data_IF_630202269786
#
_entry.id   IF_630202269786
#
_cell.length_a   1.000
_cell.length_b   1.000
_cell.length_c   1.000
_cell.angle_alpha   90.00
_cell.angle_beta   90.00
_cell.angle_gamma   90.00
#
_symmetry.space_group_name_H-M   'P 1'
#
loop_
_entity.id
_entity.type
_entity.pdbx_description
1 polymer ?
#
# COMPACT_ATOMS: atom_id res chain seq x y z
N UNK A 1 -19.42 15.66 -26.08
CA UNK A 1 -18.64 15.10 -25.15
C UNK A 1 -17.83 15.50 -24.09
N UNK A 2 -17.21 15.98 -23.43
CA UNK A 2 -16.60 16.61 -22.60
C UNK A 2 -15.33 15.34 -22.49
N UNK A 3 -14.00 15.70 -23.43
CA UNK A 3 -12.78 15.01 -23.29
C UNK A 3 -12.30 14.62 -21.69
N UNK A 4 -13.05 13.80 -20.69
CA UNK A 4 -12.21 13.68 -19.51
C UNK A 4 -10.77 13.43 -19.48
N UNK A 5 -10.34 13.59 -19.01
CA UNK A 5 -9.22 13.30 -19.38
C UNK A 5 -8.93 11.87 -18.36
N UNK A 6 -8.07 10.76 -18.58
CA UNK A 6 -7.88 9.51 -18.07
C UNK A 6 -7.01 9.75 -16.66
N UNK A 7 -7.16 9.02 -15.14
CA UNK A 7 -6.48 9.24 -14.36
C UNK A 7 -5.40 8.20 -14.25
N UNK A 8 -6.67 6.73 -14.30
CA UNK A 8 -5.81 5.21 -14.28
C UNK A 8 -6.56 4.60 -15.54
N UNK A 9 -5.86 3.92 -16.08
CA UNK A 9 -6.30 2.35 -16.76
C UNK A 9 -5.89 1.25 -16.59
N UNK A 10 -7.01 0.18 -16.47
CA UNK A 10 -6.50 -1.00 -16.21
C UNK A 10 -7.15 -1.64 -17.57
N UNK A 11 -6.53 -2.54 -18.63
CA UNK A 11 -6.88 -3.61 -19.54
C UNK A 11 -6.76 -5.02 -19.26
N UNK A 12 -8.01 -5.74 -19.67
CA UNK A 12 -7.12 -6.73 -19.19
C UNK A 12 -6.47 -7.67 -17.97
N UNK A 13 -6.30 -6.85 -16.84
CA UNK A 13 -5.55 -7.13 -15.87
C UNK A 13 -5.55 -8.57 -15.25
N UNK A 14 -4.50 -9.36 -15.16
CA UNK A 14 -4.85 -10.74 -14.19
C UNK A 14 -3.35 -11.01 -13.78
N UNK A 15 -3.91 -11.39 -12.32
CA UNK A 15 -2.89 -11.78 -11.47
C UNK A 15 -2.94 -12.76 -10.94
N UNK A 16 -2.09 -13.75 -11.10
CA UNK A 16 -1.43 -15.44 -10.67
C UNK A 16 -0.74 -15.38 -9.65
N UNK A 17 -1.14 -15.94 -8.42
CA UNK A 17 -0.03 -16.30 -7.65
C UNK A 17 0.27 -18.49 -7.45
N UNK A 18 1.30 -18.42 -7.11
CA UNK A 18 1.75 -19.71 -6.97
C UNK A 18 2.01 -19.64 -5.26
N UNK A 19 1.02 -21.52 -5.54
CA UNK A 19 0.85 -21.59 -3.53
C UNK A 19 2.47 -21.88 -3.28
N UNK A 20 2.80 -22.21 -2.40
CA UNK A 20 3.48 -23.13 -1.96
C UNK A 20 5.10 -22.88 -2.37
N UNK A 21 5.36 -21.42 -3.16
CA UNK A 21 6.58 -21.02 -3.62
C UNK A 21 7.28 -19.87 -3.02
N UNK A 22 7.79 -20.03 -2.01
CA UNK A 22 8.42 -19.39 -0.98
C UNK A 22 9.59 -18.62 -1.24
N UNK A 23 10.05 -18.04 -2.20
CA UNK A 23 11.33 -17.39 -3.08
C UNK A 23 12.58 -18.27 -2.66
N UNK A 24 13.50 -19.20 -3.52
CA UNK A 24 14.39 -19.65 -2.61
C UNK A 24 15.33 -18.47 -2.36
N UNK A 25 15.74 -18.47 -0.90
CA UNK A 25 16.90 -17.40 -0.46
C UNK A 25 18.41 -17.39 -0.82
N UNK A 26 18.58 -18.71 -1.46
CA UNK A 26 19.92 -19.20 -2.05
C UNK A 26 20.00 -19.94 -2.87
N UNK A 27 21.32 -20.32 -4.07
CA UNK A 27 21.09 -21.27 -4.93
C UNK A 27 21.67 -22.42 -4.07
N UNK A 28 22.26 -22.15 -2.76
CA UNK A 28 22.54 -23.74 -2.22
C UNK A 28 21.44 -24.46 -1.38
N UNK A 29 20.41 -23.58 -1.51
CA UNK A 29 18.68 -24.07 -0.62
C UNK A 29 18.01 -24.85 -1.69
N UNK A 30 18.41 -24.40 -2.80
CA UNK A 30 17.76 -24.62 -4.38
C UNK A 30 18.48 -26.07 -4.59
N UNK A 31 20.12 -26.14 -4.04
CA UNK A 31 20.64 -27.44 -4.67
C UNK A 31 20.07 -28.67 -3.83
N UNK A 32 19.87 -28.08 -2.87
CA UNK A 32 19.49 -29.07 -1.81
C UNK A 32 18.58 -29.20 -2.04
N UNK A 33 17.22 -28.79 -2.25
CA UNK A 33 15.94 -29.77 -2.39
C UNK A 33 15.94 -30.45 -3.62
N UNK A 34 16.79 -30.06 -4.64
CA UNK A 34 16.81 -30.97 -6.15
C UNK A 34 17.38 -32.04 -5.78
N UNK A 35 18.56 -32.02 -4.73
CA UNK A 35 19.25 -33.34 -4.67
C UNK A 35 18.19 -34.04 -3.61
N UNK A 36 17.55 -33.25 -2.37
CA UNK A 36 16.84 -34.30 -2.27
C UNK A 36 15.86 -35.06 -2.85
N UNK A 37 14.93 -34.08 -3.95
CA UNK A 37 13.68 -34.73 -4.46
C UNK A 37 14.44 -35.93 -5.40
N UNK A 38 15.57 -35.90 -6.47
CA UNK A 38 16.36 -36.65 -6.63
C UNK A 38 16.28 -38.25 -5.77
N UNK A 39 17.06 -38.17 -4.35
CA UNK A 39 16.90 -39.30 -3.94
C UNK A 39 15.44 -39.45 -2.72
N UNK A 40 14.57 -39.40 -3.38
CA UNK A 40 13.38 -39.47 -2.87
C UNK A 40 13.28 -39.43 -1.30
N UNK A 41 13.74 -38.21 -0.98
CA UNK A 41 14.08 -38.11 0.56
C UNK A 41 13.02 -36.25 0.91
N UNK A 42 12.56 -36.23 2.22
CA UNK A 42 11.87 -34.82 2.10
C UNK A 42 13.03 -33.87 2.52
N UNK A 43 12.28 -32.81 1.71
CA UNK A 43 13.49 -31.80 1.30
C UNK A 43 13.75 -30.60 2.63
N UNK A 44 14.82 -30.81 3.00
CA UNK A 44 15.48 -30.19 4.16
C UNK A 44 15.08 -28.49 4.14
N UNK A 45 14.76 -27.87 3.57
CA UNK A 45 14.14 -26.41 3.53
C UNK A 45 12.65 -26.67 3.71
N UNK A 46 11.65 -26.97 3.37
CA UNK A 46 10.20 -27.42 3.68
C UNK A 46 9.85 -26.88 5.46
N UNK A 47 9.70 -25.12 5.77
CA UNK A 47 9.16 -25.14 6.44
C UNK A 47 8.08 -25.82 6.91
N UNK A 48 7.98 -26.57 8.30
CA UNK A 48 6.93 -26.93 8.96
C UNK A 48 5.63 -26.18 9.45
N UNK A 49 4.54 -26.98 8.35
CA UNK A 49 3.28 -26.30 8.65
C UNK A 49 3.06 -26.00 7.00
N UNK A 50 3.85 -25.84 5.90
CA UNK A 50 3.45 -25.73 4.64
C UNK A 50 2.77 -27.00 4.02
N UNK A 51 1.64 -26.91 3.70
CA UNK A 51 0.83 -28.41 2.96
C UNK A 51 1.35 -28.23 1.92
N UNK A 52 2.13 -29.73 1.62
CA UNK A 52 3.18 -30.19 0.21
C UNK A 52 1.64 -30.24 -0.86
N UNK A 53 0.58 -30.41 -0.47
CA UNK A 53 -0.36 -30.32 -1.64
C UNK A 53 -0.77 -29.23 -2.09
N UNK A 54 -0.11 -28.10 -1.75
CA UNK A 54 -0.38 -27.08 -2.21
C UNK A 54 0.81 -26.40 -3.14
N UNK A 55 1.85 -26.65 -3.20
CA UNK A 55 2.98 -26.36 -4.33
C UNK A 55 3.06 -26.85 -5.48
N UNK A 56 3.08 -25.86 -6.19
CA UNK A 56 3.11 -25.69 -7.78
C UNK A 56 1.51 -25.33 -8.13
N UNK A 57 0.27 -25.38 -7.11
CA UNK A 57 -0.45 -24.69 -7.58
C UNK A 57 -0.49 -23.35 -7.66
N UNK A 58 -2.15 -23.14 -9.02
CA UNK A 58 -1.80 -21.80 -9.08
C UNK A 58 -2.90 -20.92 -8.68
N UNK A 59 -3.10 -20.24 -7.98
CA UNK A 59 -4.32 -19.17 -8.05
C UNK A 59 -4.51 -17.67 -8.46
N UNK A 60 -5.44 -18.09 -9.09
CA UNK A 60 -6.16 -16.37 -10.17
C UNK A 60 -6.80 -15.32 -8.55
N UNK A 61 -6.00 -14.66 -8.87
CA UNK A 61 -6.47 -13.24 -7.48
C UNK A 61 -7.46 -12.07 -8.18
N UNK A 62 -6.58 -12.10 -9.59
CA UNK A 62 -7.84 -11.18 -10.94
C UNK A 62 -7.63 -11.90 -12.19
N UNK A 63 -8.91 -11.63 -12.70
CA UNK A 63 -8.47 -12.44 -13.83
C UNK A 63 -9.21 -11.59 -15.13
N UNK A 64 -8.70 -10.68 -15.65
CA UNK A 64 -9.14 -9.93 -16.73
C UNK A 64 -10.13 -8.77 -16.22
N UNK A 65 -9.61 -7.53 -15.29
CA UNK A 65 -10.03 -6.57 -14.82
C UNK A 65 -9.68 -5.65 -16.16
N UNK A 66 -11.23 -5.01 -16.26
CA UNK A 66 -10.83 -3.43 -16.82
C UNK A 66 -11.37 -2.67 -16.30
N UNK A 67 -10.96 -1.57 -16.10
CA UNK A 67 -11.30 -0.26 -15.71
C UNK A 67 -10.89 0.98 -16.06
N UNK A 68 -11.70 1.90 -16.04
CA UNK A 68 -10.75 3.33 -16.43
C UNK A 68 -11.71 4.43 -15.04
N UNK A 69 -10.61 5.20 -15.03
CA UNK A 69 -10.90 6.17 -13.85
C UNK A 69 -10.70 7.62 -14.59
N UNK A 70 -11.08 8.64 -14.54
CA UNK A 70 -11.13 9.76 -14.70
C UNK A 70 -10.35 10.67 -13.33
N UNK A 71 -9.64 12.00 -14.42
CA UNK A 71 -9.49 12.58 -13.47
C UNK A 71 -9.94 13.88 -12.31
N UNK A 72 -10.11 13.68 -11.28
CA UNK A 72 -10.90 14.08 -10.24
C UNK A 72 -12.10 13.52 -10.05
N UNK A 73 -12.44 12.13 -9.96
CA UNK A 73 -13.37 11.13 -10.28
C UNK A 73 -13.08 10.31 -8.17
N UNK A 74 -14.07 10.17 -7.75
CA UNK A 74 -13.86 8.99 -6.65
C UNK A 74 -14.76 8.08 -6.65
N UNK A 75 -13.99 7.17 -7.14
CA UNK A 75 -14.41 5.74 -6.89
C UNK A 75 -14.35 5.12 -5.86
N UNK A 76 -15.47 4.17 -5.69
CA UNK A 76 -15.63 3.26 -4.61
C UNK A 76 -15.20 1.38 -5.17
N UNK A 77 -14.45 0.83 -4.40
CA UNK A 77 -14.29 -0.92 -4.65
C UNK A 77 -14.46 -1.16 -3.55
N UNK A 78 -15.91 -2.04 -4.03
CA UNK A 78 -16.58 -2.88 -3.12
C UNK A 78 -16.43 -4.29 -3.12
N UNK A 79 -16.43 -5.26 -2.09
CA UNK A 79 -16.61 -6.70 -2.72
C UNK A 79 -15.86 -7.57 -0.96
N UNK A 80 -16.43 -8.98 -1.19
CA UNK A 80 -16.07 -9.47 0.18
C UNK A 80 -14.48 -9.72 0.48
N UNK A 81 -14.04 -10.20 1.50
CA UNK A 81 -13.01 -10.93 1.73
C UNK A 81 -12.47 -12.47 0.87
N UNK A 82 -10.92 -11.48 -0.43
CA UNK A 82 -11.00 -12.76 -1.31
C UNK A 82 -11.52 -12.25 -2.42
N UNK A 83 -12.30 -11.34 -2.74
CA UNK A 83 -12.63 -10.58 -3.81
C UNK A 83 -11.53 -10.02 -4.84
N UNK A 84 -10.01 -10.17 -4.34
CA UNK A 84 -9.02 -10.05 -4.85
C UNK A 84 -8.85 -8.05 -4.63
N UNK A 85 -8.89 -7.31 -3.97
CA UNK A 85 -9.24 -5.71 -3.29
C UNK A 85 -7.54 -5.97 -3.68
N UNK A 86 -6.76 -6.11 -2.27
CA UNK A 86 -5.75 -5.73 -2.08
C UNK A 86 -4.80 -6.33 -3.02
N UNK A 87 -5.11 -7.28 -3.55
CA UNK A 87 -4.33 -8.02 -4.93
C UNK A 87 -4.61 -6.52 -6.11
N UNK A 88 -5.36 -5.59 -6.30
CA UNK A 88 -5.69 -4.89 -7.01
C UNK A 88 -4.66 -3.48 -6.29
N UNK A 89 -5.13 -3.13 -5.46
CA UNK A 89 -4.43 -2.23 -4.47
C UNK A 89 -2.90 -2.52 -4.75
N UNK A 90 -2.39 -3.59 -4.47
CA UNK A 90 -1.07 -3.38 -4.78
C UNK A 90 -0.20 -3.34 -5.93
N UNK A 91 -1.28 -3.49 -6.90
CA UNK A 91 -0.61 -3.66 -8.93
C UNK A 91 -1.03 -2.11 -8.63
N UNK A 92 -1.85 -1.51 -8.39
CA UNK A 92 -1.68 0.14 -8.44
C UNK A 92 -0.91 1.07 -7.60
N UNK A 93 -0.32 0.36 -6.58
CA UNK A 93 0.67 0.72 -5.49
C UNK A 93 1.76 0.32 -6.25
N UNK A 94 1.98 -0.68 -7.04
CA UNK A 94 3.55 -0.91 -8.12
C UNK A 94 4.12 -1.78 -6.92
N UNK A 95 3.63 -2.02 -5.80
CA UNK A 95 4.25 -3.34 -5.10
C UNK A 95 4.60 -4.39 -6.01
N UNK A 96 3.37 -4.96 -6.95
CA UNK A 96 3.97 -5.98 -7.46
C UNK A 96 3.36 -5.96 -9.24
N UNK A 97 3.72 -6.32 -9.86
CA UNK A 97 3.25 -6.29 -11.41
C UNK A 97 1.89 -7.33 -11.84
N UNK A 98 1.36 -6.90 -13.02
CA UNK A 98 0.30 -7.97 -12.89
C UNK A 98 1.01 -9.06 -14.26
N UNK A 99 0.22 -10.40 -13.65
CA UNK A 99 0.97 -10.93 -14.33
C UNK A 99 0.67 -11.41 -16.42
N UNK A 100 -0.41 -10.90 -16.82
CA UNK A 100 -1.09 -10.41 -17.99
C UNK A 100 -2.08 -9.07 -18.09
N UNK A 101 -2.29 -8.60 -19.21
CA UNK A 101 -3.20 -6.81 -19.06
C UNK A 101 -1.95 -6.02 -19.13
N UNK A 102 -2.31 -4.53 -19.10
CA UNK A 102 -1.64 -3.56 -18.99
C UNK A 102 -2.70 -2.17 -17.46
N UNK A 103 -1.56 -1.49 -17.25
CA UNK A 103 -1.98 -1.01 -16.33
C UNK A 103 -1.27 0.70 -16.36
N UNK A 104 -2.01 1.76 -16.68
CA UNK A 104 -1.53 2.88 -17.13
C UNK A 104 -1.80 4.01 -16.06
N UNK A 105 -1.07 4.62 -15.48
CA UNK A 105 -1.51 5.81 -14.77
C UNK A 105 -1.00 6.89 -15.25
N UNK A 106 -1.90 7.82 -14.88
CA UNK A 106 -1.13 9.18 -15.67
C UNK A 106 -1.24 9.83 -13.84
N UNK A 107 0.04 10.30 -13.38
CA UNK A 107 0.59 10.80 -12.19
C UNK A 107 0.89 10.26 -11.23
N UNK A 108 0.91 10.94 -10.17
CA UNK A 108 1.75 9.92 -8.70
C UNK A 108 0.70 9.77 -7.97
N UNK A 109 0.93 8.85 -7.40
CA UNK A 109 -0.15 7.87 -6.79
C UNK A 109 0.33 7.87 -4.94
N UNK A 110 -0.49 8.43 -4.48
CA UNK A 110 -0.50 8.50 -2.95
C UNK A 110 -1.31 6.94 -2.50
N UNK A 111 -0.58 6.15 -1.90
CA UNK A 111 -0.98 4.77 -1.23
C UNK A 111 -1.27 4.39 -0.03
N UNK A 112 -2.03 4.51 0.79
CA UNK A 112 -2.60 4.28 2.09
C UNK A 112 -2.14 3.11 2.38
N UNK A 113 -2.27 2.13 1.51
CA UNK A 113 -1.47 0.70 2.48
C UNK A 113 0.10 0.35 2.77
N UNK A 114 1.19 1.70 2.21
CA UNK A 114 2.33 1.72 3.07
C UNK A 114 2.70 2.70 3.64
N UNK A 115 1.82 2.88 4.55
CA UNK A 115 1.81 3.73 5.92
C UNK A 115 2.75 3.33 6.80
N UNK A 116 3.49 3.53 6.77
CA UNK A 116 4.84 3.56 7.85
C UNK A 116 5.75 2.77 7.60
N UNK A 117 5.69 2.03 6.25
CA UNK A 117 6.86 1.31 5.37
C UNK A 117 8.25 2.38 5.25
N UNK A 118 9.07 1.45 5.62
CA UNK A 118 10.54 2.11 5.94
C UNK A 118 10.95 2.92 7.43
N UNK A 119 10.00 3.34 8.16
CA UNK A 119 10.75 3.68 9.73
C UNK A 119 11.35 3.35 10.13
N UNK A 120 12.29 3.77 10.75
CA UNK A 120 13.27 3.33 11.53
C UNK A 120 13.23 3.23 13.08
N UNK A 121 13.09 2.38 13.83
CA UNK A 121 13.20 2.18 15.19
C UNK A 121 13.86 3.00 15.84
N UNK A 122 15.32 3.60 15.71
CA UNK A 122 16.76 3.91 15.98
C UNK A 122 16.31 5.70 15.80
N UNK A 123 15.90 5.57 14.31
CA UNK A 123 15.62 7.16 14.38
C UNK A 123 14.39 7.85 14.63
N UNK A 124 14.44 9.80 15.17
CA UNK A 124 13.71 10.45 15.69
C UNK A 124 12.60 10.19 14.76
N UNK A 125 11.08 10.61 14.97
CA UNK A 125 9.85 10.74 14.26
C UNK A 125 10.53 12.05 13.54
N UNK A 126 11.56 12.80 13.47
CA UNK A 126 11.40 13.78 12.57
C UNK A 126 12.00 13.10 11.24
N UNK A 127 13.29 12.41 11.44
CA UNK A 127 14.37 11.83 10.57
C UNK A 127 13.51 10.17 9.64
N UNK A 128 12.78 9.96 10.71
CA UNK A 128 11.63 9.23 9.91
C UNK A 128 10.21 9.83 9.16
N UNK A 129 10.16 10.88 9.33
CA UNK A 129 9.37 12.50 8.39
C UNK A 129 9.92 12.14 6.91
N UNK A 130 11.47 12.44 6.71
CA UNK A 130 12.07 13.10 6.04
C UNK A 130 12.37 11.39 5.38
N UNK A 131 12.33 10.41 5.86
CA UNK A 131 13.04 8.85 5.18
C UNK A 131 11.63 8.10 4.50
N UNK A 132 10.33 8.28 5.14
CA UNK A 132 9.11 8.22 4.72
C UNK A 132 8.96 9.09 3.90
N UNK A 133 8.73 10.00 3.64
CA UNK A 133 8.60 10.92 2.62
C UNK A 133 9.08 10.74 1.07
N UNK A 134 10.68 10.71 1.49
CA UNK A 134 11.56 10.41 0.37
C UNK A 134 10.56 9.26 -0.42
N UNK A 135 10.83 8.19 0.43
CA UNK A 135 10.07 6.51 -0.04
C UNK A 135 8.78 7.03 -0.77
N UNK A 136 8.54 7.37 -0.36
CA UNK A 136 6.54 7.71 -0.90
C UNK A 136 6.84 8.88 -2.42
N UNK A 137 7.80 9.05 -2.67
CA UNK A 137 8.39 10.14 -3.76
C UNK A 137 8.17 11.39 -3.52
N UNK A 138 8.62 12.36 -2.43
CA UNK A 138 8.56 13.77 -1.82
C UNK A 138 9.88 13.96 -2.24
N UNK A 139 10.76 14.90 -2.75
CA UNK A 139 11.83 16.02 -2.79
C UNK A 139 12.10 16.19 -1.25
N UNK A 140 13.09 16.54 -0.79
CA UNK A 140 13.69 17.08 0.35
C UNK A 140 12.87 18.65 0.43
N UNK A 141 12.72 19.07 -0.52
CA UNK A 141 12.23 20.71 -0.44
C UNK A 141 10.69 20.41 -0.25
N UNK A 142 9.71 19.81 -0.63
CA UNK A 142 8.34 19.71 -0.23
C UNK A 142 8.12 18.91 1.23
N UNK A 143 9.39 17.83 1.61
CA UNK A 143 9.58 17.59 3.17
C UNK A 143 9.68 18.64 3.89
N UNK A 144 10.75 19.60 3.89
CA UNK A 144 10.66 20.94 4.86
C UNK A 144 9.74 21.77 4.56
N UNK A 145 8.99 22.08 3.90
CA UNK A 145 7.84 22.98 3.36
C UNK A 145 6.68 22.83 4.33
N UNK A 146 6.67 21.17 4.33
CA UNK A 146 5.75 20.28 4.83
C UNK A 146 5.36 19.79 6.32
N UNK A 147 6.94 19.93 6.87
CA UNK A 147 7.71 19.29 7.88
C UNK A 147 6.83 19.92 9.02
N UNK A 148 6.48 20.60 8.84
CA UNK A 148 5.50 21.46 10.58
C UNK A 148 4.15 21.36 10.25
N UNK A 149 3.48 20.79 9.37
CA UNK A 149 2.11 20.54 9.06
C UNK A 149 1.77 18.95 9.76
N UNK A 150 2.85 18.41 9.10
CA UNK A 150 3.17 16.74 9.01
C UNK A 150 2.99 16.72 10.74
N UNK A 151 4.15 16.90 11.43
CA UNK A 151 4.20 17.48 13.05
C UNK A 151 2.81 17.65 13.63
N UNK A 152 2.28 18.99 12.94
CA UNK A 152 1.24 19.12 13.88
C UNK A 152 -0.02 18.14 13.89
N UNK A 153 0.05 18.10 12.43
CA UNK A 153 -1.33 16.69 12.15
C UNK A 153 -1.36 15.12 12.63
N UNK A 154 -0.08 15.15 13.40
CA UNK A 154 0.53 13.99 14.23
C UNK A 154 -0.29 14.12 15.29
N UNK A 155 0.02 15.01 15.61
CA UNK A 155 -0.30 15.21 17.60
C UNK A 155 0.78 14.48 18.06
N UNK A 156 2.21 14.25 17.74
CA UNK A 156 3.21 14.10 18.67
C UNK A 156 4.82 15.07 18.27
N UNK A 157 4.16 15.94 18.65
CA UNK A 157 5.24 17.32 18.33
C UNK A 157 5.93 17.35 19.64
N UNK A 158 5.69 17.31 20.69
CA UNK A 158 6.57 17.03 22.17
C UNK A 158 7.65 15.85 22.18
N UNK A 159 7.30 14.84 20.88
CA UNK A 159 8.22 13.29 21.15
C UNK A 159 8.74 13.17 19.60
N UNK A 160 8.60 14.32 18.95
CA UNK A 160 9.17 14.44 17.23
C UNK A 160 10.78 14.25 16.96
N UNK A 161 11.55 14.58 18.18
CA UNK A 161 13.16 14.21 18.17
C UNK A 161 13.00 13.40 18.92
N UNK A 162 12.46 12.40 19.39
CA UNK A 162 12.53 10.82 19.93
C UNK A 162 12.62 9.77 19.27
N UNK A 163 13.57 8.82 19.33
CA UNK A 163 13.40 7.71 18.41
C UNK A 163 12.21 7.02 18.70
N UNK A 164 11.39 7.15 17.40
CA UNK A 164 9.98 6.01 17.32
C UNK A 164 9.77 4.53 17.97
N UNK A 165 10.87 4.07 18.24
CA UNK A 165 10.80 2.61 19.03
C UNK A 165 10.69 3.19 20.32
N UNK A 166 10.33 4.35 21.23
CA UNK A 166 9.45 4.47 22.25
C UNK A 166 8.07 4.97 22.23
N UNK A 167 7.74 5.43 20.45
CA UNK A 167 6.82 5.72 20.34
C UNK A 167 5.48 4.48 21.09
N UNK A 168 3.96 5.30 21.43
CA UNK A 168 3.34 3.95 21.62
C UNK A 168 2.96 3.87 19.43
N UNK A 169 2.03 2.47 19.46
CA UNK A 169 1.86 2.33 18.51
C UNK A 169 0.65 3.52 17.50
N UNK A 170 -0.28 4.00 18.29
CA UNK A 170 -1.07 5.22 18.32
C UNK A 170 -0.17 6.35 17.49
N UNK A 171 1.32 6.33 18.34
CA UNK A 171 1.82 7.68 17.90
C UNK A 171 1.93 7.31 16.78
N UNK A 172 3.35 5.69 16.35
CA UNK A 172 3.87 5.47 15.24
C UNK A 172 2.96 5.66 14.14
N UNK A 173 1.59 5.13 14.40
CA UNK A 173 0.74 5.39 13.22
C UNK A 173 0.25 6.37 12.71
N UNK A 174 -0.05 7.65 13.72
CA UNK A 174 -0.69 8.85 13.82
C UNK A 174 0.45 9.68 12.78
N UNK A 175 1.88 9.52 13.47
CA UNK A 175 2.74 10.41 12.43
C UNK A 175 3.40 9.44 10.74
N UNK A 176 2.99 8.09 11.03
CA UNK A 176 3.64 7.42 9.54
C UNK A 176 2.02 8.14 8.67
N UNK A 177 0.95 8.24 9.12
CA UNK A 177 -0.35 8.90 8.36
C UNK A 177 -0.48 10.31 7.82
N UNK A 178 0.55 10.67 8.87
CA UNK A 178 0.27 12.26 8.53
C UNK A 178 1.64 12.53 7.93
N UNK A 179 2.37 12.05 7.57
CA UNK A 179 3.26 12.09 6.26
C UNK A 179 2.86 11.43 4.97
N UNK A 180 1.93 10.65 4.73
CA UNK A 180 1.07 10.18 3.67
C UNK A 180 0.11 11.13 3.25
N UNK A 181 -0.35 11.63 4.29
CA UNK A 181 -1.83 12.37 4.32
C UNK A 181 -1.19 14.24 3.77
N UNK A 182 -0.20 14.54 3.52
CA UNK A 182 0.36 15.58 3.36
C UNK A 182 0.97 15.41 2.18
N UNK A 183 1.14 14.14 1.07
CA UNK A 183 1.67 14.07 -0.29
C UNK A 183 0.79 14.41 -1.05
N UNK A 184 1.73 15.43 -2.05
CA UNK A 184 0.91 15.89 -3.20
C UNK A 184 0.86 15.13 -4.41
N UNK A 185 -0.03 14.52 -4.30
CA UNK A 185 -0.86 13.06 -5.31
C UNK A 185 -1.94 13.13 -6.10
N UNK A 186 -1.95 13.40 -7.43
CA UNK A 186 -3.27 13.22 -7.96
C UNK A 186 -4.44 11.85 -7.94
N UNK A 187 -3.55 11.37 -7.55
CA UNK A 187 -4.15 9.96 -7.11
C UNK A 187 -4.35 9.24 -5.80
N UNK A 188 -5.16 9.04 -5.14
CA UNK A 188 -5.39 9.06 -3.47
C UNK A 188 -6.13 7.46 -3.92
N UNK A 189 -5.05 6.26 -3.04
CA UNK A 189 -5.66 5.11 -3.04
C UNK A 189 -5.85 4.43 -0.86
N UNK A 190 -6.74 4.58 -0.96
CA UNK A 190 -7.14 4.70 0.32
C UNK A 190 -8.11 2.88 0.58
N UNK A 191 -7.46 2.28 1.67
CA UNK A 191 -7.85 1.32 2.24
C UNK A 191 -8.51 1.24 3.29
N UNK A 192 -9.51 -0.11 3.78
CA UNK A 192 -10.38 0.49 4.77
C UNK A 192 -9.45 0.10 6.40
N UNK A 193 -8.06 0.28 6.31
CA UNK A 193 -6.93 0.36 6.99
C UNK A 193 -6.97 1.54 7.80
N UNK A 194 -8.10 2.60 7.64
CA UNK A 194 -7.94 4.20 8.57
C UNK A 194 -8.82 3.77 9.49
N UNK A 195 -8.99 2.74 10.12
CA UNK A 195 -9.35 2.42 11.28
C UNK A 195 -7.82 1.93 12.25
N UNK A 196 -7.24 3.22 11.89
CA UNK A 196 -5.83 3.49 12.82
C UNK A 196 -5.78 4.39 13.58
N UNK A 197 -5.64 4.29 14.71
CA UNK A 197 -5.62 5.80 15.64
C UNK A 197 -7.04 5.74 16.29
N UNK A 198 -7.17 6.48 17.42
CA UNK A 198 -9.00 6.85 17.64
C UNK A 198 -9.41 7.80 16.78
N UNK A 199 -10.68 7.43 16.98
CA UNK A 199 -11.59 8.35 16.04
C UNK A 199 -11.74 9.47 16.23
N UNK A 200 -11.07 10.31 16.72
CA UNK A 200 -10.20 11.60 16.38
C UNK A 200 -10.12 11.95 15.74
N UNK A 201 -8.82 11.42 15.43
CA UNK A 201 -7.52 11.07 14.47
C UNK A 201 -7.96 10.29 13.01
N UNK A 202 -9.04 9.30 13.48
CA UNK A 202 -9.48 8.62 11.93
C UNK A 202 -10.16 9.97 11.45
N UNK A 203 -11.52 11.04 11.98
CA UNK A 203 -11.84 11.52 11.04
C UNK A 203 -11.24 12.64 10.71
N UNK A 204 -10.26 13.25 11.67
CA UNK A 204 -8.96 14.45 10.80
C UNK A 204 -8.75 13.75 9.67
N UNK A 205 -8.27 12.69 9.37
CA UNK A 205 -7.74 11.87 8.78
C UNK A 205 -8.68 11.83 7.06
N UNK A 206 -9.89 11.25 7.27
CA UNK A 206 -11.10 11.55 6.76
C UNK A 206 -11.48 13.19 5.70
N UNK A 207 -11.69 14.11 6.82
CA UNK A 207 -11.78 14.83 6.66
C UNK A 207 -10.33 15.74 6.07
N UNK A 208 -9.73 15.71 6.09
CA UNK A 208 -7.87 16.06 5.20
C UNK A 208 -8.43 15.39 3.92
N UNK A 209 -8.97 14.14 3.61
CA UNK A 209 -8.57 13.41 1.81
C UNK A 209 -10.17 13.85 1.91
N UNK A 210 -10.84 13.97 2.38
CA UNK A 210 -12.54 14.59 1.44
C UNK A 210 -12.09 15.95 1.36
N UNK A 211 -11.50 16.71 1.69
CA UNK A 211 -11.18 18.34 1.48
C UNK A 211 -10.16 18.03 -0.05
N UNK A 212 -9.06 17.45 0.00
CA UNK A 212 -8.28 17.09 -0.88
C UNK A 212 -8.67 16.51 -2.48
N UNK A 213 -9.73 15.46 -1.96
CA UNK A 213 -10.53 15.49 -3.04
C UNK A 213 -12.09 16.36 -3.96
N UNK A 214 -12.27 17.31 -3.10
CA UNK A 214 -13.39 18.31 -3.08
C UNK A 214 -12.96 19.61 -3.41
N UNK A 215 -12.25 19.77 -3.45
CA UNK A 215 -11.13 21.33 -3.12
C UNK A 215 -10.17 21.16 -4.04
N UNK A 216 -9.39 20.23 -4.53
CA UNK A 216 -7.88 20.11 -5.40
C UNK A 216 -7.97 19.58 -6.48
N UNK A 217 -9.27 18.76 -6.81
CA UNK A 217 -9.53 17.85 -7.73
C UNK A 217 -8.82 16.47 -8.15
N UNK A 218 -8.43 16.16 -6.92
CA UNK A 218 -7.85 14.43 -6.84
C UNK A 218 -8.44 13.78 -6.71
N UNK A 219 -7.96 12.76 -8.09
CA UNK A 219 -8.80 11.20 -7.96
C UNK A 219 -8.72 10.58 -6.72
N UNK A 220 -9.85 9.53 -6.61
CA UNK A 220 -9.58 8.81 -4.81
C UNK A 220 -10.26 7.54 -5.39
N UNK A 221 -9.68 6.78 -5.22
CA UNK A 221 -9.90 4.95 -5.22
C UNK A 221 -10.33 4.83 -3.55
N UNK A 222 -11.67 4.32 -3.29
CA UNK A 222 -11.74 4.12 -1.45
C UNK A 222 -12.18 2.23 -2.21
N UNK A 223 -11.62 1.70 -1.66
CA UNK A 223 -11.57 0.33 -1.36
C UNK A 223 -12.52 -0.05 0.33
N UNK A 224 -13.20 -0.90 0.40
CA UNK A 224 -14.11 -1.09 1.36
C UNK A 224 -14.71 -2.23 1.09
N UNK A 225 -15.02 -2.84 2.62
CA UNK A 225 -16.06 -4.31 2.44
C UNK A 225 -17.09 -3.70 3.00
N UNK A 226 -17.75 -2.56 3.24
CA UNK A 226 -18.53 -2.23 3.69
C UNK A 226 -19.02 -0.82 3.07
N UNK A 227 -20.49 -1.14 2.37
CA UNK A 227 -21.25 -0.14 1.35
C UNK A 227 -21.78 0.62 2.20
N UNK A 228 -21.37 1.06 3.79
CA UNK A 228 -21.78 2.21 4.54
C UNK A 228 -20.79 3.32 4.95
N UNK A 229 -19.36 3.09 4.37
CA UNK A 229 -18.55 4.24 4.67
C UNK A 229 -18.08 5.00 3.32
N UNK A 230 -18.70 4.75 1.71
CA UNK A 230 -18.48 5.44 0.83
C UNK A 230 -19.75 6.90 0.96
#
# INVERSE_FOLDING_TARGET
>A
MENREIALRLSGVKKMYRLGQIGGGTLQGDLQSWWARVRGREDPNTKIGTDQRLVGKTFMALNGIDLTVYKGEALGIIGGNGAGKSTMLKLLSRVTAPTAGEIDIYGRIASMLEVGTGFNGEMTGRENVYMNGAILGMTRAEIDEKMEDIIEFSEVREFIDTPVKRYSSGMYVKLAFSVAAHLDSEIMIMDEVLAVGDMAFQKKCLDKMRDAAKKEGRTVLYVSHNMNTI
#
